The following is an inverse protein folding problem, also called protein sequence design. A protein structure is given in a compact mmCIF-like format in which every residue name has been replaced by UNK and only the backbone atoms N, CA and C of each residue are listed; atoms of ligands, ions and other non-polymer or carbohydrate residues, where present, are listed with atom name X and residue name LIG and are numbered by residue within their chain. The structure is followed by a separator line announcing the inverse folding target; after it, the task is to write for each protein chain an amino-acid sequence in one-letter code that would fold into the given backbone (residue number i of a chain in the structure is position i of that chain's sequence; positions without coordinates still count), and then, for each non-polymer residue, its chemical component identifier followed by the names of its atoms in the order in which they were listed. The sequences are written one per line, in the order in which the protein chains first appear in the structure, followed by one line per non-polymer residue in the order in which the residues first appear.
data_IF_612651660133
#
_entry.id   IF_612651660133
#
_cell.length_a   1.000
_cell.length_b   1.000
_cell.length_c   1.000
_cell.angle_alpha   90.00
_cell.angle_beta   90.00
_cell.angle_gamma   90.00
#
_symmetry.space_group_name_H-M   'P 1'
#
loop_
_entity.id
_entity.type
_entity.pdbx_description
1 polymer ?
#
# COMPACT_ATOMS: atom_id res chain seq x y z
N UNK A 1 -2.74 7.71 -10.46
CA UNK A 1 -1.43 7.20 -9.65
C UNK A 1 -0.38 6.83 -10.85
N UNK A 2 0.81 6.89 -10.51
CA UNK A 2 1.75 7.24 -12.09
C UNK A 2 1.74 5.81 -12.89
N UNK A 3 0.99 5.27 -12.86
CA UNK A 3 0.88 4.02 -13.31
C UNK A 3 -0.40 3.66 -13.36
N UNK A 4 -0.85 2.39 -14.40
CA UNK A 4 -2.24 2.02 -14.66
C UNK A 4 -1.85 0.57 -14.36
N UNK A 5 -2.61 0.35 -13.62
CA UNK A 5 -2.42 -1.05 -12.47
C UNK A 5 -3.46 -1.92 -13.55
N UNK A 6 -2.98 -2.95 -13.56
CA UNK A 6 -3.50 -4.30 -14.49
C UNK A 6 -4.97 -3.86 -14.43
N UNK A 7 -5.66 -4.08 -15.55
CA UNK A 7 -7.24 -2.75 -16.28
C UNK A 7 -8.11 -2.92 -15.51
N UNK A 8 -8.05 -3.43 -14.20
CA UNK A 8 -9.35 -2.80 -13.72
C UNK A 8 -9.98 -2.70 -11.76
N UNK A 9 -8.31 -2.19 -11.34
CA UNK A 9 -8.60 -2.13 -9.44
C UNK A 9 -9.51 -1.43 -9.25
N UNK A 10 -10.78 -2.06 -8.78
CA UNK A 10 -11.96 -1.46 -8.53
C UNK A 10 -11.84 -0.38 -7.70
N UNK A 11 -10.81 0.03 -6.53
CA UNK A 11 -10.51 0.73 -5.35
C UNK A 11 -10.07 2.14 -5.88
N UNK A 12 -8.88 1.92 -7.27
CA UNK A 12 -8.15 2.73 -7.95
C UNK A 12 -9.35 3.18 -8.63
N UNK A 13 -9.99 2.60 -9.66
CA UNK A 13 -10.71 3.40 -10.51
C UNK A 13 -11.79 3.80 -9.98
N UNK A 14 -12.54 3.83 -8.79
CA UNK A 14 -13.20 4.47 -7.96
C UNK A 14 -12.87 5.62 -7.23
N UNK A 15 -11.74 5.65 -6.56
CA UNK A 15 -11.18 6.79 -6.10
C UNK A 15 -10.65 7.74 -7.45
N UNK A 16 -10.14 7.18 -7.98
CA UNK A 16 -9.72 8.55 -8.95
C UNK A 16 -11.17 9.24 -9.98
N UNK A 17 -12.11 8.39 -10.20
CA UNK A 17 -13.31 8.92 -10.17
C UNK A 17 -13.43 9.94 -9.53
N UNK A 18 -14.20 9.53 -8.24
CA UNK A 18 -14.62 10.76 -7.29
C UNK A 18 -13.24 12.18 -7.26
N UNK A 19 -11.75 11.55 -6.99
CA UNK A 19 -11.33 12.76 -7.28
C UNK A 19 -11.10 13.53 -8.22
N UNK A 20 -11.53 12.75 -9.21
CA UNK A 20 -11.53 13.51 -11.21
C UNK A 20 -12.63 14.29 -10.83
N UNK A 21 -13.96 13.71 -10.42
CA UNK A 21 -15.19 14.69 -10.13
C UNK A 21 -15.27 16.19 -9.31
N UNK A 22 -14.12 15.39 -8.34
CA UNK A 22 -14.24 16.60 -7.21
C UNK A 22 -13.19 17.85 -7.36
N UNK A 23 -11.58 17.28 -7.93
CA UNK A 23 -10.40 18.16 -7.94
C UNK A 23 -9.87 17.82 -9.15
N UNK A 24 -10.57 17.70 -10.65
CA UNK A 24 -9.66 17.12 -11.30
C UNK A 24 -8.25 16.82 -11.43
N UNK A 25 -8.51 15.80 -10.67
CA UNK A 25 -6.84 15.39 -9.88
C UNK A 25 -6.98 13.87 -9.98
N UNK A 26 -5.40 12.95 -10.23
CA UNK A 26 -5.90 11.74 -10.13
C UNK A 26 -4.57 11.35 -8.95
N UNK A 27 -4.78 9.90 -8.20
CA UNK A 27 -4.37 9.43 -7.61
C UNK A 27 -3.05 9.56 -7.10
N UNK A 28 -2.13 10.25 -6.18
CA UNK A 28 -0.56 10.21 -6.08
C UNK A 28 0.11 9.23 -5.36
N UNK A 29 1.02 9.10 -5.14
CA UNK A 29 1.68 7.84 -4.61
C UNK A 29 1.51 7.58 -3.05
N UNK A 30 1.37 9.75 -2.29
CA UNK A 30 1.08 10.28 -1.46
C UNK A 30 -0.92 9.84 -0.57
N UNK A 31 -1.38 9.73 -1.78
CA UNK A 31 -3.37 9.72 -1.70
C UNK A 31 -2.90 8.05 -1.17
N UNK A 32 -2.20 7.03 -2.33
CA UNK A 32 -2.35 5.52 -2.08
C UNK A 32 -1.33 5.15 0.11
N UNK A 33 -0.22 5.89 -0.10
CA UNK A 33 -0.10 5.75 1.33
C UNK A 33 -1.17 5.83 2.49
N UNK A 34 -1.75 7.30 2.46
CA UNK A 34 -2.88 8.02 3.33
C UNK A 34 -3.74 6.86 3.35
N UNK A 35 -4.69 6.62 2.21
CA UNK A 35 -5.43 5.63 1.97
C UNK A 35 -5.47 4.50 2.66
N UNK A 36 -4.24 3.40 2.17
CA UNK A 36 -3.67 2.20 3.18
C UNK A 36 -3.44 2.49 4.89
N UNK A 37 -3.12 3.72 5.12
CA UNK A 37 -2.89 3.89 7.08
C UNK A 37 -4.08 4.10 7.44
N UNK A 38 -4.99 4.71 6.58
CA UNK A 38 -6.25 5.03 7.66
C UNK A 38 -7.14 3.71 7.54
N UNK A 39 -6.97 2.95 6.69
CA UNK A 39 -7.40 1.76 6.55
C UNK A 39 -7.27 0.95 7.44
N UNK A 40 -5.55 0.52 7.32
CA UNK A 40 -5.07 -0.52 8.32
C UNK A 40 -5.67 0.18 9.60
N UNK A 41 -5.29 1.56 10.20
CA UNK A 41 -5.68 1.90 11.86
C UNK A 41 -7.64 1.44 11.50
N UNK A 42 -8.16 1.72 10.90
CA UNK A 42 -9.65 1.49 10.78
C UNK A 42 -9.61 -0.04 11.74
N UNK A 43 -9.17 -0.79 11.10
CA UNK A 43 -9.51 -2.39 10.52
C UNK A 43 -8.89 -3.06 12.28
N UNK A 44 -7.99 -1.89 12.35
CA UNK A 44 -7.11 -2.26 13.97
C UNK A 44 -8.06 -2.00 14.68
N UNK A 45 -7.98 -0.76 14.99
CA UNK A 45 -9.29 0.04 16.12
C UNK A 45 -10.44 -1.12 16.09
N UNK A 46 -10.93 -1.35 15.29
CA UNK A 46 -12.13 -2.13 15.00
C UNK A 46 -11.99 -3.79 15.71
N UNK A 47 -10.95 -4.62 15.13
CA UNK A 47 -10.35 -5.70 15.96
C UNK A 47 -9.86 -5.27 17.15
N UNK A 48 -9.26 -4.54 17.97
CA UNK A 48 -8.87 -4.32 18.99
C UNK A 48 -10.10 -3.98 19.91
N UNK A 49 -11.20 -3.38 19.45
CA UNK A 49 -12.28 -2.95 20.19
C UNK A 49 -13.34 -4.27 20.33
N UNK A 50 -13.36 -5.29 19.49
CA UNK A 50 -14.11 -6.40 19.30
C UNK A 50 -13.30 -6.85 20.02
N UNK A 51 -12.43 -7.39 20.56
CA UNK A 51 -11.42 -7.81 21.75
C UNK A 51 -11.49 -7.46 23.03
N UNK A 52 -12.21 -5.99 23.04
CA UNK A 52 -13.06 -5.47 24.37
C UNK A 52 -13.97 -5.12 24.98
N UNK A 53 -15.02 -6.03 24.24
CA UNK A 53 -16.08 -5.59 25.01
C UNK A 53 -17.13 -4.69 23.84
N UNK A 54 -16.56 -3.84 22.58
CA UNK A 54 -16.56 -2.81 22.09
C UNK A 54 -16.11 -1.40 23.16
N UNK A 55 -15.05 -1.44 24.19
CA UNK A 55 -14.46 -0.74 24.45
C UNK A 55 -13.39 -0.21 23.58
N UNK A 56 -13.07 1.05 23.95
CA UNK A 56 -11.88 2.39 23.09
C UNK A 56 -10.95 1.31 23.15
N UNK A 57 -10.07 0.92 21.91
CA UNK A 57 -8.70 0.51 22.41
C UNK A 57 -7.43 1.73 22.73
N UNK A 58 -6.58 1.13 23.66
CA UNK A 58 -5.13 1.80 23.94
C UNK A 58 -4.57 1.85 22.75
N UNK A 59 -3.41 2.99 22.43
CA UNK A 59 -2.49 2.95 20.92
C UNK A 59 -1.61 0.99 21.03
N UNK A 60 -0.99 0.68 22.67
CA UNK A 60 -0.51 -0.15 22.23
C UNK A 60 -1.40 -1.54 21.74
N UNK A 61 -2.87 -1.71 22.28
CA UNK A 61 -3.51 -2.37 21.76
C UNK A 61 -4.00 -2.38 19.89
N UNK A 62 -3.84 -1.53 19.76
CA UNK A 62 -3.94 -0.95 18.15
C UNK A 62 -2.82 -1.11 17.53
N UNK A 63 -1.72 -0.82 17.87
CA UNK A 63 -0.21 -1.43 17.76
C UNK A 63 0.01 -2.93 17.23
N UNK A 64 -0.84 -3.60 18.38
CA UNK A 64 -0.31 -5.08 18.52
C UNK A 64 -1.46 -5.37 17.30
N UNK A 65 -2.93 -4.95 17.30
CA UNK A 65 -3.58 -5.51 16.36
C UNK A 65 -3.61 -4.91 14.78
N UNK A 66 -2.43 -4.11 14.20
CA UNK A 66 -1.69 -3.95 13.45
C UNK A 66 -0.70 -5.33 12.86
N UNK A 67 -0.33 -6.15 13.38
CA UNK A 67 0.72 -7.31 13.08
C UNK A 67 -0.05 -8.36 12.34
N UNK A 68 0.56 -8.58 11.46
CA UNK A 68 0.35 -9.80 10.49
C UNK A 68 -1.38 -9.29 10.07
N UNK A 69 -1.36 -8.09 9.14
CA UNK A 69 -2.73 -7.30 8.63
C UNK A 69 -2.21 -7.63 7.08
N UNK A 70 -3.70 -7.41 6.72
CA UNK A 70 -3.39 -7.09 4.54
C UNK A 70 -4.88 -6.37 4.87
N UNK A 71 -4.63 -5.52 3.96
CA UNK A 71 -6.09 -4.34 3.50
C UNK A 71 -5.93 -4.24 2.00
N UNK A 72 -7.35 -4.22 1.54
CA UNK A 72 -6.90 -3.20 -0.31
C UNK A 72 -6.64 -1.84 0.15
N UNK A 73 -5.40 -1.77 -0.48
CA UNK A 73 -4.85 0.07 -1.17
C UNK A 73 -5.25 0.11 -2.83
N UNK A 74 -4.86 1.35 -2.69
CA UNK A 74 -4.98 1.59 -4.53
C UNK A 74 -3.90 1.16 -4.89
N UNK A 75 -3.16 0.83 -4.29
CA UNK A 75 -2.11 0.06 -5.56
C UNK A 75 -2.12 -1.41 -4.89
N UNK A 76 -2.94 -2.26 -4.10
CA UNK A 76 -3.33 -3.16 -4.29
C UNK A 76 -2.90 -3.58 -2.59
N UNK A 77 -2.82 -4.85 -2.90
CA UNK A 77 -3.03 -5.29 -1.65
C UNK A 77 -1.64 -4.84 -0.38
N UNK A 78 -1.89 -4.54 0.83
CA UNK A 78 -1.04 -3.66 1.34
C UNK A 78 -0.79 -4.48 2.91
N UNK A 79 -0.08 -4.16 4.07
CA UNK A 79 -0.30 -4.76 4.95
C UNK A 79 1.07 -4.52 5.86
N UNK A 80 1.03 -5.10 7.05
CA UNK A 80 1.64 -4.91 8.68
C UNK A 80 2.51 -6.46 8.28
N UNK A 81 4.10 -6.88 8.34
CA UNK A 81 4.07 -8.13 8.34
C UNK A 81 4.11 -8.14 10.60
N UNK A 82 4.64 -9.30 10.94
CA UNK A 82 4.85 -9.23 12.26
C UNK A 82 6.03 -8.43 13.09
N UNK A 83 6.63 -8.16 12.16
CA UNK A 83 7.64 -6.93 12.73
C UNK A 83 7.48 -5.37 12.40
N UNK A 84 5.87 -5.14 12.44
CA UNK A 84 5.35 -4.28 11.64
C UNK A 84 6.38 -3.01 10.68
N UNK A 85 7.02 -3.74 10.07
CA UNK A 85 7.28 -3.47 8.61
C UNK A 85 5.99 -3.31 7.68
N UNK A 86 5.41 -2.27 7.15
CA UNK A 86 4.87 -2.36 6.05
C UNK A 86 5.32 -3.61 4.43
N UNK A 87 4.29 -3.93 4.22
CA UNK A 87 4.84 -4.84 2.56
C UNK A 87 3.45 -4.21 1.99
N UNK A 88 4.43 -3.92 0.79
CA UNK A 88 3.43 -3.70 -0.66
C UNK A 88 4.44 -4.01 -1.76
N UNK A 89 3.66 -4.53 -2.65
CA UNK A 89 4.25 -4.08 -4.30
C UNK A 89 4.79 -2.77 -4.18
N UNK A 90 5.90 -2.52 -5.41
CA UNK A 90 6.83 -1.72 -5.91
C UNK A 90 5.92 -1.95 -7.56
N UNK A 91 5.74 -0.89 -8.12
CA UNK A 91 5.06 -0.50 -9.24
C UNK A 91 6.47 -0.08 -10.32
N UNK A 92 7.28 -0.31 -11.03
CA UNK A 92 8.66 -0.50 -11.35
C UNK A 92 8.21 0.09 -13.18
N UNK A 93 9.24 0.51 -13.46
CA UNK A 93 9.70 0.91 -15.26
C UNK A 93 9.92 1.49 -15.95
N UNK A 94 10.75 2.44 -16.68
CA UNK A 94 10.65 3.55 -17.60
C UNK A 94 9.63 4.16 -17.64
N UNK A 95 10.09 5.72 -17.70
CA UNK A 95 8.81 6.77 -17.93
C UNK A 95 8.58 6.75 -18.88
N UNK A 96 7.24 7.45 -19.11
CA UNK A 96 6.67 7.19 -21.01
C UNK A 96 5.83 8.68 -20.98
N UNK A 97 5.80 9.34 -21.99
CA UNK A 97 4.08 9.47 -22.41
C UNK A 97 3.23 9.10 -23.26
N UNK A 98 3.82 7.67 -23.55
CA UNK A 98 2.76 7.01 -24.25
C UNK A 98 1.42 6.50 -23.53
N UNK A 99 0.43 7.21 -23.01
CA UNK A 99 -0.63 7.02 -22.28
C UNK A 99 -1.70 8.32 -22.77
N UNK A 100 -3.21 8.24 -22.25
CA UNK A 100 -4.21 9.42 -22.35
C UNK A 100 -4.05 10.33 -21.00
N UNK A 101 -2.92 10.34 -20.34
CA UNK A 101 -2.79 11.23 -19.13
C UNK A 101 -1.91 12.40 -19.42
N UNK A 102 -2.18 13.44 -18.78
CA UNK A 102 -1.33 15.00 -19.13
C UNK A 102 -0.25 14.83 -18.45
N UNK A 103 0.22 13.69 -17.95
CA UNK A 103 1.25 13.10 -17.08
C UNK A 103 2.27 12.28 -17.32
N UNK A 104 3.73 12.02 -17.41
CA UNK A 104 3.93 10.58 -17.39
C UNK A 104 3.56 10.02 -16.40
N UNK A 105 3.87 8.63 -17.31
CA UNK A 105 3.46 7.23 -16.39
C UNK A 105 5.08 5.80 -16.88
N UNK A 106 4.87 5.23 -15.84
CA UNK A 106 5.44 3.65 -16.40
C UNK A 106 5.10 2.91 -17.16
N UNK A 107 6.04 2.24 -18.07
CA UNK A 107 5.61 0.98 -18.92
C UNK A 107 7.62 1.01 -19.81
N UNK A 108 7.39 -0.22 -19.38
CA UNK A 108 6.90 -1.42 -19.58
C UNK A 108 6.59 -1.61 -17.90
N UNK A 109 5.30 -1.32 -17.16
CA UNK A 109 4.64 -1.62 -16.29
C UNK A 109 5.38 -3.29 -15.40
N UNK A 110 6.40 -3.07 -14.33
CA UNK A 110 6.71 -4.36 -13.80
C UNK A 110 6.32 -4.42 -12.78
N UNK A 111 5.75 -5.45 -12.03
CA UNK A 111 5.55 -5.82 -10.13
C UNK A 111 6.43 -6.30 -9.57
N UNK A 112 7.09 -5.72 -8.63
CA UNK A 112 7.78 -6.22 -7.60
C UNK A 112 7.12 -6.47 -6.59
N UNK A 113 7.01 -8.05 -5.94
CA UNK A 113 6.49 -8.29 -4.76
C UNK A 113 7.27 -7.44 -3.41
N UNK A 114 6.49 -7.01 -2.47
CA UNK A 114 7.57 -6.69 -1.15
C UNK A 114 8.46 -7.98 -1.00
N UNK A 115 8.27 -9.76 -0.81
CA UNK A 115 9.45 -10.05 -0.94
C UNK A 115 10.78 -10.17 -2.07
N UNK A 116 10.73 -9.66 -2.90
CA UNK A 116 11.56 -8.77 -3.82
C UNK A 116 12.64 -8.11 -3.14
N UNK A 117 11.42 -6.83 -3.25
CA UNK A 117 12.46 -5.29 -2.70
C UNK A 117 12.64 -5.04 -1.56
N UNK A 118 12.05 -6.39 -0.14
CA UNK A 118 11.69 -6.11 1.22
C UNK A 118 12.70 -6.91 1.50
N UNK A 119 13.59 -6.01 3.11
CA UNK A 119 14.81 -7.20 3.14
C UNK A 119 13.35 -8.03 4.49
N UNK A 120 13.86 -9.37 4.72
CA UNK A 120 13.19 -10.24 5.43
C UNK A 120 13.53 -9.90 6.73
N UNK A 121 12.09 -10.05 7.62
CA UNK A 121 12.11 -10.05 8.83
C UNK A 121 13.37 -10.28 9.65
N UNK A 122 13.13 -9.42 10.61
CA UNK A 122 14.43 -10.25 11.49
C UNK A 122 15.95 -10.21 10.76
N UNK A 123 15.84 -10.08 9.47
CA UNK A 123 17.67 -9.68 8.96
C UNK A 123 18.05 -8.24 8.79
N UNK A 124 19.77 -8.66 9.15
CA UNK A 124 20.33 -7.62 8.69
C UNK A 124 20.34 -7.27 7.22
N UNK A 125 20.50 -5.50 7.34
CA UNK A 125 20.04 -5.15 6.03
C UNK A 125 20.97 -5.57 4.73
N UNK A 126 22.30 -5.22 5.34
CA UNK A 126 23.59 -5.73 4.62
C UNK A 126 23.92 -6.87 4.47
N UNK A 127 24.25 -7.98 5.28
CA UNK A 127 24.05 -9.20 5.04
C UNK A 127 22.88 -9.61 4.36
N UNK A 128 22.00 -9.04 4.09
CA UNK A 128 20.57 -9.69 2.71
C UNK A 128 20.79 -9.26 2.02
N UNK A 129 22.02 -7.93 1.63
CA UNK A 129 22.41 -7.24 -0.43
C UNK A 129 23.47 -8.08 -0.36
N UNK A 130 24.39 -8.76 0.21
CA UNK A 130 25.71 -10.00 0.40
C UNK A 130 24.92 -11.29 -0.61
N UNK A 131 24.00 -11.41 -0.24
CA UNK A 131 22.97 -12.76 -0.60
C UNK A 131 22.88 -12.57 -2.33
N UNK A 132 23.05 -11.25 -3.22
CA UNK A 132 22.15 -11.33 -4.10
C UNK A 132 23.11 -11.32 -5.58
N UNK A 133 24.56 -11.72 -4.56
CA UNK A 133 26.06 -11.94 -5.99
C UNK A 133 25.97 -13.05 -5.40
#
# INVERSE_FOLDING_TARGET
MYFQWTDNWPLLSAYNKALWDKHKAYATNSDAHAHFVLSAYKMAVERASAMLGGSWPSKKQVAAALRNIQVPGLGGYRGYRSDQVMSTDFFVGATTHQNDYDFVTVSPLRIMTAAQTQKPSGADFYQWVETWG
#
